data_IF_546560503334
#
_entry.id   IF_546560503334
#
_cell.length_a   1.000
_cell.length_b   1.000
_cell.length_c   1.000
_cell.angle_alpha   90.00
_cell.angle_beta   90.00
_cell.angle_gamma   90.00
#
_symmetry.space_group_name_H-M   'P 1'
#
loop_
_entity.id
_entity.type
_entity.pdbx_description
1 polymer ?
#
# COMPACT_ATOMS: atom_id res chain seq x y z
N UNK A 1 -5.19 1.01 24.80
CA UNK A 1 -4.93 0.53 23.49
C UNK A 1 -3.62 0.59 22.76
N UNK A 2 -3.49 -0.60 22.27
CA UNK A 2 -1.86 -1.06 21.84
C UNK A 2 -1.39 0.20 20.65
N UNK A 3 0.26 0.23 20.16
CA UNK A 3 0.59 1.03 19.66
C UNK A 3 -0.24 0.55 18.18
N UNK A 4 -0.63 -0.17 18.07
CA UNK A 4 -1.14 -1.30 16.46
C UNK A 4 -2.67 -0.22 16.07
N UNK A 5 -2.74 0.59 17.18
CA UNK A 5 -4.71 0.98 16.81
C UNK A 5 -4.35 1.80 15.97
N UNK A 6 -3.08 3.18 16.40
CA UNK A 6 -3.08 4.57 16.00
C UNK A 6 -2.55 4.40 14.17
N UNK A 7 -2.09 3.16 14.01
CA UNK A 7 -1.72 3.19 12.24
C UNK A 7 -3.03 3.20 11.46
N UNK A 8 -3.55 2.81 12.05
CA UNK A 8 -5.22 2.97 10.72
C UNK A 8 -5.88 4.35 10.79
N UNK A 9 -5.24 5.41 11.28
CA UNK A 9 -6.07 6.86 11.29
C UNK A 9 -5.19 7.02 9.67
N UNK A 10 -4.00 7.23 9.55
CA UNK A 10 -3.54 7.11 8.33
C UNK A 10 -4.29 6.94 6.95
N UNK A 11 -5.77 5.32 7.18
CA UNK A 11 -6.28 4.63 6.31
C UNK A 11 -7.60 5.68 5.73
N UNK A 12 -7.86 6.76 6.92
CA UNK A 12 -8.67 8.10 6.62
C UNK A 12 -8.10 9.17 6.28
N UNK A 13 -6.96 9.63 6.39
CA UNK A 13 -6.64 10.33 5.31
C UNK A 13 -6.74 10.11 4.21
N UNK A 14 -7.03 11.47 3.78
CA UNK A 14 -7.84 11.99 2.43
C UNK A 14 -6.70 11.90 1.12
N UNK A 15 -6.54 12.20 0.25
CA UNK A 15 -5.59 12.12 -0.99
C UNK A 15 -4.53 12.24 -0.87
N UNK A 16 -3.51 11.31 -1.24
CA UNK A 16 -1.94 11.52 -1.14
C UNK A 16 -1.10 11.97 -2.53
N UNK A 17 -0.48 13.11 -2.90
CA UNK A 17 0.05 13.02 -3.60
C UNK A 17 1.48 13.20 -3.83
N UNK A 18 1.70 12.27 -4.46
CA UNK A 18 3.45 11.84 -4.70
C UNK A 18 4.10 12.82 -5.84
N UNK A 19 4.71 13.43 -6.15
CA UNK A 19 5.69 14.73 -7.30
C UNK A 19 6.97 14.04 -7.60
N UNK A 20 6.95 13.22 -8.17
CA UNK A 20 8.34 12.62 -8.84
C UNK A 20 8.40 13.17 -10.35
N UNK A 21 9.48 13.79 -10.61
CA UNK A 21 10.28 14.20 -11.98
C UNK A 21 9.09 15.46 -12.40
N UNK A 22 8.53 15.85 -11.87
CA UNK A 22 7.73 17.08 -12.18
C UNK A 22 6.66 16.78 -12.45
N UNK A 23 5.99 15.68 -11.92
CA UNK A 23 4.64 14.79 -12.48
C UNK A 23 4.02 14.53 -10.94
N UNK A 24 3.01 15.10 -10.94
CA UNK A 24 1.83 15.02 -9.42
C UNK A 24 1.30 13.88 -10.21
N UNK A 25 1.41 12.93 -9.09
CA UNK A 25 0.33 12.02 -9.04
C UNK A 25 -0.18 11.94 -7.42
N UNK A 26 -1.75 11.15 -7.87
CA UNK A 26 -2.60 10.86 -6.94
C UNK A 26 -2.12 9.10 -6.48
N UNK A 27 -2.21 8.90 -5.12
CA UNK A 27 -1.68 8.17 -4.36
C UNK A 27 -2.85 6.48 -5.10
N UNK A 28 -4.35 7.36 -5.63
CA UNK A 28 -5.58 6.75 -5.90
C UNK A 28 -5.05 6.40 -7.58
N UNK A 29 -4.35 7.14 -8.05
CA UNK A 29 -3.84 6.73 -9.51
C UNK A 29 -3.15 5.92 -9.80
N UNK A 30 -2.38 5.42 -8.92
CA UNK A 30 -1.11 4.04 -8.69
C UNK A 30 -1.55 2.98 -8.15
N UNK A 31 -2.49 3.01 -7.29
CA UNK A 31 -2.51 1.76 -6.31
C UNK A 31 -4.33 1.62 -6.50
N UNK A 32 -5.02 0.39 -6.55
CA UNK A 32 -5.94 -0.04 -6.37
C UNK A 32 -6.92 0.63 -5.87
N UNK A 33 -7.87 1.17 -5.87
CA UNK A 33 -9.02 2.39 -5.30
C UNK A 33 -9.58 1.08 -4.03
N UNK A 34 -9.53 2.17 -3.42
CA UNK A 34 -9.79 1.67 -1.70
C UNK A 34 -8.61 0.88 -1.05
N UNK A 35 -7.36 0.72 -1.26
CA UNK A 35 -6.52 0.35 -0.72
C UNK A 35 -6.05 1.08 0.43
N UNK A 36 -5.63 0.32 1.41
CA UNK A 36 -5.05 1.59 2.52
C UNK A 36 -3.58 1.61 2.65
N UNK A 37 -3.11 2.59 3.08
CA UNK A 37 -1.35 2.30 2.69
C UNK A 37 -0.59 1.54 3.60
N UNK A 38 -1.30 2.03 4.95
CA UNK A 38 -1.00 0.14 5.63
C UNK A 38 -1.12 -1.56 5.27
N UNK A 39 -2.41 -1.56 4.64
CA UNK A 39 -2.29 -3.32 3.78
C UNK A 39 -1.26 -2.87 3.00
N UNK A 40 -1.27 -2.13 1.94
CA UNK A 40 -0.52 -1.57 0.70
C UNK A 40 1.31 -2.35 0.97
N UNK A 41 1.71 -1.68 2.22
CA UNK A 41 3.21 -1.89 2.90
C UNK A 41 3.28 -3.61 3.60
N UNK A 42 2.30 -4.04 3.75
CA UNK A 42 2.08 -5.65 4.34
C UNK A 42 2.07 -6.02 3.41
N UNK A 43 1.81 -5.78 2.04
CA UNK A 43 1.87 -7.11 0.83
C UNK A 43 3.33 -6.82 -0.40
N UNK A 44 3.67 -5.07 0.16
CA UNK A 44 4.58 -5.14 -1.69
C UNK A 44 5.42 -5.98 -1.46
N UNK A 45 6.48 -6.07 -0.82
CA UNK A 45 7.57 -7.26 -0.49
C UNK A 45 6.89 -8.59 -1.10
N UNK A 46 5.99 -8.95 -1.12
CA UNK A 46 5.27 -10.04 -1.89
C UNK A 46 5.12 -9.85 -2.88
N UNK A 47 4.40 -9.29 -3.42
CA UNK A 47 4.15 -8.25 -4.82
C UNK A 47 5.51 -8.29 -5.40
N UNK A 48 6.96 -8.02 -4.97
CA UNK A 48 7.87 -7.83 -5.32
C UNK A 48 8.44 -9.11 -5.98
N UNK A 49 8.84 -10.09 -5.04
CA UNK A 49 9.33 -11.29 -5.00
C UNK A 49 8.43 -12.07 -6.37
N UNK A 50 6.87 -12.02 -6.58
CA UNK A 50 5.94 -12.42 -7.19
C UNK A 50 6.66 -12.23 -8.90
N UNK A 51 7.24 -11.10 -9.05
CA UNK A 51 7.20 -10.11 -10.14
C UNK A 51 8.10 -10.65 -10.40
N UNK A 52 9.61 -10.65 -9.39
CA UNK A 52 10.76 -11.45 -9.79
C UNK A 52 11.08 -12.81 -10.33
N UNK A 53 9.71 -13.73 -10.56
CA UNK A 53 9.60 -15.01 -10.10
C UNK A 53 10.20 -15.57 -9.33
N UNK A 54 10.03 -14.81 -7.60
CA UNK A 54 10.43 -15.40 -6.64
C UNK A 54 9.12 -16.21 -6.21
N UNK A 55 9.23 -17.40 -5.02
CA UNK A 55 8.77 -18.12 -4.78
C UNK A 55 9.06 -18.26 -3.39
N UNK A 56 7.56 -18.47 -2.49
CA UNK A 56 7.64 -18.56 -1.07
C UNK A 56 8.06 -20.16 -0.82
N UNK A 57 8.98 -20.87 -0.61
CA UNK A 57 8.73 -22.63 -0.90
C UNK A 57 8.18 -22.62 0.58
N UNK A 58 8.20 -22.17 1.96
CA UNK A 58 7.42 -22.86 2.74
C UNK A 58 5.68 -22.58 2.69
N UNK A 59 5.19 -21.93 1.74
CA UNK A 59 3.71 -21.85 1.39
C UNK A 59 3.34 -23.30 0.47
N UNK A 60 3.92 -24.36 0.93
CA UNK A 60 4.01 -25.45 -0.25
C UNK A 60 3.51 -25.19 -1.98
N UNK A 61 2.55 -26.31 -2.00
CA UNK A 61 2.00 -26.41 -3.43
C UNK A 61 0.70 -25.06 -3.27
N UNK A 62 0.81 -24.37 -2.53
CA UNK A 62 -0.47 -23.47 -2.31
C UNK A 62 -0.36 -22.39 -3.91
N UNK A 63 -1.06 -21.62 -4.30
CA UNK A 63 -0.39 -20.82 -5.30
C UNK A 63 -0.70 -19.27 -5.43
N UNK A 64 -0.77 -19.32 -3.40
CA UNK A 64 -0.95 -17.76 -2.91
C UNK A 64 -0.32 -17.45 -1.29
N UNK A 65 0.03 -16.14 -0.95
CA UNK A 65 0.51 -16.29 0.39
C UNK A 65 -0.04 -15.91 1.05
N UNK A 66 -0.59 -16.00 2.67
CA UNK A 66 -1.35 -15.53 3.51
C UNK A 66 -0.82 -14.33 4.13
N UNK A 67 -1.02 -12.88 3.95
CA UNK A 67 -0.41 -11.71 4.78
C UNK A 67 -1.35 -10.78 5.39
N UNK A 68 -1.01 -10.81 6.65
CA UNK A 68 -1.74 -9.95 7.58
C UNK A 68 -1.32 -8.99 7.78
N UNK A 69 -2.97 -7.95 7.96
CA UNK A 69 -2.23 -6.57 8.17
C UNK A 69 -1.82 -6.13 9.58
N UNK A 70 -0.66 -5.58 9.54
CA UNK A 70 -0.57 -5.32 10.84
C UNK A 70 -1.13 -5.03 12.36
N UNK A 71 -2.44 -4.09 11.89
CA UNK A 71 -3.62 -3.91 12.61
C UNK A 71 -3.59 -4.82 13.89
N UNK A 72 -4.13 -4.26 14.99
CA UNK A 72 -5.17 -5.61 16.03
C UNK A 72 -6.15 -5.72 15.62
N UNK A 73 -6.22 -7.59 15.27
CA UNK A 73 -7.55 -7.83 14.74
C UNK A 73 -7.75 -6.99 13.35
N UNK A 74 -6.83 -7.15 12.87
CA UNK A 74 -6.64 -6.40 11.00
C UNK A 74 -7.14 -7.46 9.84
N UNK A 75 -7.18 -6.67 8.85
CA UNK A 75 -7.49 -8.15 8.00
C UNK A 75 -6.84 -9.22 7.32
N UNK A 76 -6.74 -10.09 6.97
CA UNK A 76 -6.07 -11.10 5.85
C UNK A 76 -6.37 -11.12 4.42
N UNK A 77 -5.18 -10.99 3.52
CA UNK A 77 -5.45 -11.10 2.53
C UNK A 77 -4.68 -12.49 1.68
N UNK A 78 -5.21 -13.08 0.56
CA UNK A 78 -4.45 -13.31 -0.55
C UNK A 78 -3.56 -12.79 -1.28
N UNK A 79 -1.91 -13.00 -1.63
CA UNK A 79 -1.42 -12.43 -2.37
C UNK A 79 -1.04 -13.58 -3.69
N UNK A 80 -1.80 -13.32 -5.25
CA UNK A 80 -1.76 -14.28 -5.94
C UNK A 80 -1.33 -14.14 -7.03
N UNK A 81 -0.47 -14.67 -7.99
CA UNK A 81 -0.33 -14.68 -9.83
C UNK A 81 -1.56 -14.50 -9.97
N UNK A 82 -2.03 -13.56 -10.79
CA UNK A 82 -3.69 -13.84 -11.96
C UNK A 82 -3.44 -14.38 -13.42
N UNK A 83 -3.96 -15.15 -13.63
CA UNK A 83 -3.72 -15.40 -14.95
C UNK A 83 -3.86 -14.10 -16.19
N UNK A 84 -4.19 -13.19 -15.86
CA UNK A 84 -3.90 -11.73 -16.50
C UNK A 84 -2.47 -11.25 -16.44
N UNK A 85 -1.70 -10.99 -17.72
CA UNK A 85 0.05 -11.20 -17.45
C UNK A 85 0.15 -9.85 -17.20
N UNK A 86 1.25 -9.59 -16.02
CA UNK A 86 1.78 -8.85 -15.45
C UNK A 86 0.80 -7.94 -14.46
N UNK A 87 -0.23 -8.83 -13.88
CA UNK A 87 -0.88 -8.30 -12.33
C UNK A 87 -0.99 -9.32 -11.24
N UNK A 88 -1.13 -8.97 -10.27
CA UNK A 88 -0.95 -9.29 -8.74
C UNK A 88 -2.44 -9.16 -8.09
N UNK A 89 -2.81 -10.32 -8.03
CA UNK A 89 -4.33 -9.95 -7.30
C UNK A 89 -4.06 -10.31 -5.56
N UNK A 90 -4.83 -9.47 -5.24
CA UNK A 90 -5.04 -9.92 -3.61
C UNK A 90 -6.51 -9.45 -3.15
N UNK A 91 -6.94 -10.40 -2.28
CA UNK A 91 -7.90 -11.09 -2.20
C UNK A 91 -7.91 -11.43 -0.62
N UNK A 92 -9.59 -10.58 0.09
CA UNK A 92 -9.52 -10.47 1.52
C UNK A 92 -10.08 -11.76 1.80
N UNK A 93 -9.63 -12.35 2.54
CA UNK A 93 -9.72 -13.57 3.24
C UNK A 93 -10.14 -13.49 4.85
N UNK A 94 -10.13 -12.35 5.23
CA UNK A 94 -10.24 -12.69 6.44
C UNK A 94 -10.48 -11.06 6.70
N UNK A 95 -11.86 -10.78 7.49
CA UNK A 95 -12.18 -8.98 7.87
C UNK A 95 -11.83 -9.12 9.33
N UNK A 96 -11.33 -7.45 9.44
CA UNK A 96 -11.23 -7.31 10.80
C UNK A 96 -11.51 -5.79 11.31
N UNK A 97 -11.20 -5.26 12.33
CA UNK A 97 -11.82 -4.19 12.70
C UNK A 97 -11.09 -2.82 11.78
N UNK A 98 -11.23 -2.93 10.30
CA UNK A 98 -10.54 -1.86 9.64
C UNK A 98 -11.42 -1.11 9.42
N UNK A 99 -11.47 0.72 9.61
CA UNK A 99 -11.98 1.53 9.44
C UNK A 99 -12.38 2.04 7.53
N UNK A 100 -11.41 1.20 7.08
CA UNK A 100 -11.90 1.07 5.23
C UNK A 100 -12.63 0.55 5.06
N UNK A 101 -13.67 -0.88 6.28
CA UNK A 101 -14.89 -1.66 5.95
C UNK A 101 -14.46 -2.60 4.87
N UNK A 102 -13.46 -3.25 4.53
CA UNK A 102 -13.42 -4.33 4.09
C UNK A 102 -14.35 -5.13 3.91
N UNK A 103 -14.77 -5.84 2.92
CA UNK A 103 -15.31 -6.66 2.46
C UNK A 103 -14.78 -8.24 2.22
N UNK A 104 -15.58 -9.27 2.96
CA UNK A 104 -14.78 -10.52 2.21
C UNK A 104 -15.01 -10.83 1.22
N UNK A 105 -14.24 -11.90 0.50
CA UNK A 105 -13.69 -11.59 -0.81
C UNK A 105 -13.50 -10.65 -1.60
N UNK A 106 -13.60 -9.57 -1.36
CA UNK A 106 -13.13 -8.78 -1.74
C UNK A 106 -11.68 -8.55 -2.48
N UNK A 107 -11.46 -7.76 -3.78
CA UNK A 107 -10.01 -8.35 -4.33
C UNK A 107 -9.80 -6.87 -4.93
N UNK A 108 -8.12 -6.68 -5.00
CA UNK A 108 -7.74 -5.72 -5.60
C UNK A 108 -6.38 -6.47 -6.75
N UNK A 109 -6.20 -5.54 -7.39
CA UNK A 109 -5.84 -6.05 -8.51
C UNK A 109 -4.53 -4.75 -8.92
N UNK A 110 -3.24 -5.38 -9.02
CA UNK A 110 -2.05 -4.86 -9.11
C UNK A 110 -1.79 -4.67 -9.99
N UNK A 111 -1.15 -3.63 -11.44
CA UNK A 111 -0.32 -3.78 -12.37
C UNK A 111 1.04 -3.96 -11.70
N UNK A 112 1.23 -4.84 -12.29
CA UNK A 112 3.18 -4.79 -11.95
C UNK A 112 3.89 -4.82 -13.16
N UNK A 113 3.43 -3.93 -14.20
CA UNK A 113 4.40 -3.15 -15.73
C UNK A 113 5.61 -2.40 -14.71
N UNK A 114 7.07 -2.61 -15.05
CA UNK A 114 7.67 -1.78 -14.77
C UNK A 114 7.13 -0.02 -14.14
N UNK A 115 6.76 0.69 -15.01
CA UNK A 115 6.18 2.09 -14.85
C UNK A 115 5.52 2.23 -13.41
N UNK A 116 4.50 0.91 -13.10
CA UNK A 116 3.44 0.96 -12.05
C UNK A 116 4.50 0.54 -10.79
N UNK A 117 5.35 -0.39 -11.31
CA UNK A 117 6.48 -0.74 -10.07
C UNK A 117 7.41 0.07 -9.33
N UNK A 118 7.84 0.95 -10.48
CA UNK A 118 8.50 2.30 -9.87
C UNK A 118 7.21 3.23 -8.81
N UNK A 119 6.72 3.48 -9.40
CA UNK A 119 5.66 4.64 -8.27
C UNK A 119 5.08 3.91 -7.33
N UNK A 120 4.76 2.62 -7.56
CA UNK A 120 4.64 1.27 -6.14
C UNK A 120 5.94 1.78 -4.76
N UNK A 121 7.45 1.43 -5.84
CA UNK A 121 8.41 1.11 -4.74
C UNK A 121 8.47 2.74 -4.01
N UNK A 122 7.87 4.09 -4.78
CA UNK A 122 8.30 5.98 -4.36
C UNK A 122 7.48 5.26 -3.42
N UNK A 123 6.10 4.77 -2.95
CA UNK A 123 4.96 5.16 -1.77
C UNK A 123 5.36 4.25 -0.91
N UNK A 124 6.51 3.08 -1.31
CA UNK A 124 7.10 2.18 -0.42
C UNK A 124 7.66 2.62 0.45
N UNK A 125 9.06 3.72 0.11
CA UNK A 125 9.92 4.38 0.25
C UNK A 125 9.30 5.65 1.57
N UNK A 126 8.25 5.81 0.62
CA UNK A 126 7.57 6.87 1.96
C UNK A 126 6.58 6.63 2.53
N UNK A 127 6.80 5.44 3.04
CA UNK A 127 5.53 4.91 3.78
C UNK A 127 5.84 5.26 5.73
N UNK A 128 7.48 4.85 6.16
CA UNK A 128 7.74 5.92 7.01
C UNK A 128 6.90 7.23 7.66
N UNK A 129 7.31 7.98 6.68
CA UNK A 129 6.71 9.25 6.48
C UNK A 129 5.44 9.85 6.87
N UNK A 130 4.68 8.89 6.12
CA UNK A 130 2.96 8.69 5.87
C UNK A 130 2.42 8.00 6.90
N UNK A 131 3.56 6.98 7.80
CA UNK A 131 2.96 6.52 9.22
C UNK A 131 3.25 7.46 10.81
N UNK A 132 4.09 8.28 10.28
CA UNK A 132 4.63 9.30 11.49
C UNK A 132 3.63 10.87 11.77
N UNK A 133 3.11 11.15 9.76
CA UNK A 133 1.96 11.79 9.65
C UNK A 133 0.74 11.52 10.47
N UNK A 134 0.21 10.36 10.62
CA UNK A 134 -1.09 9.67 11.23
C UNK A 134 -1.00 9.54 12.72
N UNK A 135 0.10 9.81 13.25
CA UNK A 135 0.34 9.81 14.69
C UNK A 135 0.68 11.51 14.98
N UNK A 136 1.35 12.19 14.38
CA UNK A 136 1.08 13.55 15.12
C UNK A 136 0.23 15.07 14.95
N UNK A 137 -0.46 14.48 13.69
CA UNK A 137 -1.04 15.46 13.12
C UNK A 137 -2.56 15.18 12.89
N UNK A 138 -3.36 16.15 13.28
CA UNK A 138 -4.74 15.96 12.14
C UNK A 138 -4.82 16.60 10.98
N UNK A 139 -4.52 16.09 10.29
CA UNK A 139 -4.50 16.07 8.31
C UNK A 139 -4.01 17.46 7.95
N UNK A 140 -2.60 17.99 8.06
CA UNK A 140 -1.99 19.11 7.94
C UNK A 140 -1.49 18.77 6.56
N UNK A 141 -0.60 19.89 5.48
CA UNK A 141 0.40 19.37 4.26
C UNK A 141 1.33 19.40 4.84
N UNK A 142 2.54 18.74 4.21
CA UNK A 142 3.98 19.00 4.02
C UNK A 142 4.62 17.89 3.13
N UNK A 143 5.89 18.63 2.96
CA UNK A 143 6.01 18.51 1.67
C UNK A 143 7.74 18.00 2.31
N UNK A 144 7.76 16.68 1.63
CA UNK A 144 9.15 15.94 1.71
C UNK A 144 10.00 15.32 0.48
N UNK A 145 11.15 15.61 0.78
CA UNK A 145 12.23 15.97 -0.63
C UNK A 145 13.30 14.78 -0.08
N UNK A 146 13.01 13.52 -1.03
CA UNK A 146 13.80 12.42 -0.80
C UNK A 146 14.56 12.64 -2.04
N UNK A 147 15.59 12.07 -2.02
CA UNK A 147 16.84 11.91 -3.21
C UNK A 147 16.69 10.28 -3.36
N UNK A 148 16.29 10.64 -4.83
CA UNK A 148 16.10 8.34 -4.98
C UNK A 148 17.03 8.77 -6.52
N UNK A 149 17.83 8.09 -6.23
CA UNK A 149 18.04 7.51 -7.80
C UNK A 149 18.86 8.64 -8.56
N UNK A 150 19.41 9.76 -7.63
CA UNK A 150 20.02 10.86 -8.19
C UNK A 150 18.27 11.76 -8.74
N UNK A 151 17.34 11.47 -8.58
CA UNK A 151 16.14 11.94 -9.10
C UNK A 151 15.54 12.52 -7.40
N UNK A 152 15.08 13.84 -7.52
CA UNK A 152 14.54 14.59 -6.48
C UNK A 152 12.99 13.99 -6.55
N UNK A 153 12.45 13.39 -5.65
CA UNK A 153 11.09 12.77 -5.57
C UNK A 153 10.46 13.88 -4.57
N UNK A 154 9.33 14.88 -4.66
CA UNK A 154 8.64 15.41 -3.26
C UNK A 154 7.38 14.70 -3.17
N UNK A 155 7.59 14.19 -1.64
CA UNK A 155 5.75 13.87 -1.52
C UNK A 155 4.92 15.46 -0.92
N UNK A 156 3.98 15.65 -1.62
CA UNK A 156 3.07 16.83 -1.11
C UNK A 156 1.94 15.68 -0.62
N UNK A 157 1.41 15.60 0.85
CA UNK A 157 0.84 14.73 1.45
C UNK A 157 -0.74 15.98 1.53
N UNK A 158 -1.23 16.47 0.84
CA UNK A 158 -2.17 17.27 0.97
C UNK A 158 -3.68 16.48 1.13
N UNK A 159 -4.50 16.95 2.51
CA UNK A 159 -5.16 16.46 3.17
C UNK A 159 -6.76 17.29 2.45
N UNK A 160 -7.80 16.15 2.16
CA UNK A 160 -8.88 16.51 1.68
C UNK A 160 -10.02 16.08 2.67
N UNK A 161 -10.71 16.71 3.61
CA UNK A 161 -11.55 16.42 4.58
C UNK A 161 -12.58 15.87 3.75
N UNK A 162 -13.52 14.24 4.36
CA UNK A 162 -14.80 13.80 3.59
C UNK A 162 -15.80 14.97 3.93
#
# INVERSE_FOLDING_TARGET
MGATDFFCHSCTCGSFKLNGNGTVREMKDILPENICPLLFHSVYAYILTLVNGGWMNWVGHETHVIVNCPYTNGVAVYVKGNNVPHTIEIELIKTGVCPKAYKLGQAFIFSTRPENMLLMSMIEKAFPDILIFSEENKCQSKTYLHNFDNREISFEIEYTGR
#
